data_IF_250229265952
#
_entry.id   IF_250229265952
#
_cell.length_a   1.000
_cell.length_b   1.000
_cell.length_c   1.000
_cell.angle_alpha   90.00
_cell.angle_beta   90.00
_cell.angle_gamma   90.00
#
_symmetry.space_group_name_H-M   'P 1'
#
loop_
_entity.id
_entity.type
_entity.pdbx_description
1 polymer ?
#
# COMPACT_ATOMS: atom_id res chain seq x y z
N UNK A 1 -0.68 13.68 -1.59
CA UNK A 1 -2.03 13.17 -0.56
C UNK A 1 -3.06 13.58 -1.17
N UNK A 2 -3.47 14.94 -1.75
CA UNK A 2 -4.85 14.39 -2.43
C UNK A 2 -5.46 13.66 -3.94
N UNK A 3 -4.42 13.60 -4.55
CA UNK A 3 -4.94 12.41 -5.17
C UNK A 3 -5.17 11.08 -4.77
N UNK A 4 -4.48 10.80 -4.18
CA UNK A 4 -4.85 9.04 -3.28
C UNK A 4 -6.22 9.55 -2.60
N UNK A 5 -6.54 10.51 -2.06
CA UNK A 5 -8.08 10.31 -1.78
C UNK A 5 -9.34 10.80 -3.14
N UNK A 6 -8.52 11.18 -3.89
CA UNK A 6 -9.71 11.37 -5.04
C UNK A 6 -9.54 9.97 -5.27
N UNK A 7 -8.35 9.15 -5.82
CA UNK A 7 -8.61 7.33 -6.45
C UNK A 7 -9.58 7.09 -5.50
N UNK A 8 -9.12 7.04 -4.24
CA UNK A 8 -9.97 6.53 -3.55
C UNK A 8 -11.26 6.36 -3.60
N UNK A 9 -11.88 7.84 -3.58
CA UNK A 9 -13.46 8.21 -3.59
C UNK A 9 -14.16 7.39 -5.48
N UNK A 10 -13.13 8.04 -6.20
CA UNK A 10 -13.71 7.49 -7.50
C UNK A 10 -13.66 5.75 -7.31
N UNK A 11 -12.75 5.20 -6.59
CA UNK A 11 -13.32 3.48 -6.88
C UNK A 11 -14.66 2.95 -5.83
N UNK A 12 -14.59 3.76 -4.90
CA UNK A 12 -15.78 3.55 -3.83
C UNK A 12 -16.95 4.51 -4.82
N UNK A 13 -16.65 4.78 -5.41
CA UNK A 13 -18.11 5.35 -6.36
C UNK A 13 -18.23 4.86 -7.71
N UNK A 14 -17.36 4.18 -8.10
CA UNK A 14 -17.73 2.87 -9.46
C UNK A 14 -17.69 1.76 -9.03
N UNK A 15 -17.44 1.31 -7.87
CA UNK A 15 -17.32 -0.04 -7.30
C UNK A 15 -19.01 0.12 -6.49
N UNK A 16 -19.21 1.18 -5.73
CA UNK A 16 -21.09 1.27 -4.81
C UNK A 16 -21.91 0.40 -5.93
N UNK A 17 -22.49 0.34 -7.29
CA UNK A 17 -23.36 -0.15 -7.86
C UNK A 17 -23.40 -1.88 -7.86
N UNK A 18 -21.96 -2.22 -7.60
CA UNK A 18 -21.41 -3.90 -7.80
C UNK A 18 -21.21 -4.44 -6.32
N UNK A 19 -21.03 -3.35 -5.37
CA UNK A 19 -20.05 -3.93 -4.12
C UNK A 19 -20.04 -3.25 -3.22
N UNK A 20 -20.81 -3.44 -1.97
CA UNK A 20 -20.48 -3.06 -0.88
C UNK A 20 -19.22 -2.59 -0.24
N UNK A 21 -18.93 -1.67 0.03
CA UNK A 21 -17.33 -1.36 0.98
C UNK A 21 -17.17 -2.62 1.96
N UNK A 22 -18.33 -2.94 2.53
CA UNK A 22 -17.50 -4.14 3.44
C UNK A 22 -17.24 -5.63 2.57
N UNK A 23 -18.23 -5.83 1.55
CA UNK A 23 -18.02 -6.93 1.03
C UNK A 23 -16.75 -6.70 0.37
N UNK A 24 -16.28 -5.46 0.00
CA UNK A 24 -15.21 -5.43 -0.81
C UNK A 24 -14.49 -5.92 -0.44
N UNK A 25 -13.90 -5.30 1.14
CA UNK A 25 -12.53 -5.80 1.46
C UNK A 25 -13.15 -7.80 2.10
N UNK A 26 -14.27 -8.08 2.55
CA UNK A 26 -14.17 -9.36 2.58
C UNK A 26 -13.91 -9.99 0.96
N UNK A 27 -13.85 -9.85 0.43
CA UNK A 27 -13.47 -10.37 -0.88
C UNK A 27 -12.08 -10.54 -1.45
N UNK A 28 -11.34 -9.30 -0.89
CA UNK A 28 -10.04 -9.25 -0.33
C UNK A 28 -9.23 -10.06 0.53
N UNK A 29 -9.92 -10.10 1.64
CA UNK A 29 -9.87 -10.97 3.01
C UNK A 29 -10.10 -12.66 2.23
N UNK A 30 -10.95 -13.03 1.58
CA UNK A 30 -10.98 -14.30 0.68
C UNK A 30 -9.67 -14.78 -0.69
N UNK A 31 -9.14 -13.64 -0.45
CA UNK A 31 -7.99 -13.77 -1.64
C UNK A 31 -6.88 -13.71 -0.80
N UNK A 32 -6.70 -13.75 0.04
CA UNK A 32 -5.62 -13.49 0.85
C UNK A 32 -4.85 -12.02 1.15
N UNK A 33 -5.73 -11.20 0.89
CA UNK A 33 -4.96 -10.22 0.79
C UNK A 33 -4.98 -8.99 2.22
N UNK A 34 -5.82 -9.54 2.90
CA UNK A 34 -5.99 -9.02 4.35
C UNK A 34 -5.21 -9.91 5.65
N UNK A 35 -4.30 -11.00 5.03
CA UNK A 35 -3.31 -11.71 5.92
C UNK A 35 -2.11 -10.60 6.45
N UNK A 36 -2.27 -9.54 7.26
CA UNK A 36 -1.73 -8.96 7.13
C UNK A 36 -0.15 -8.99 8.91
N UNK A 37 -0.30 -10.63 8.99
CA UNK A 37 0.80 -10.75 10.29
C UNK A 37 0.84 -12.45 9.64
N UNK A 38 1.89 -13.18 9.27
CA UNK A 38 2.47 -14.63 9.12
C UNK A 38 3.30 -14.65 10.24
N UNK A 39 3.20 -16.10 10.69
CA UNK A 39 3.84 -16.16 12.08
C UNK A 39 4.62 -17.74 11.91
N UNK A 40 4.53 -17.65 10.59
CA UNK A 40 5.27 -18.73 10.00
C UNK A 40 6.76 -18.94 10.25
N UNK A 41 7.58 -19.25 10.36
CA UNK A 41 9.09 -19.16 10.29
C UNK A 41 9.64 -20.48 8.90
N UNK A 42 9.38 -19.78 7.99
CA UNK A 42 9.64 -20.21 6.81
C UNK A 42 10.48 -19.39 6.05
N UNK A 43 11.84 -20.03 5.73
CA UNK A 43 12.88 -19.06 5.17
C UNK A 43 12.66 -19.24 3.76
N UNK A 44 11.53 -19.86 3.10
CA UNK A 44 11.12 -19.65 1.68
C UNK A 44 10.12 -18.26 1.73
N UNK A 45 9.89 -18.07 2.53
CA UNK A 45 8.83 -16.97 2.34
C UNK A 45 8.96 -15.77 2.78
N UNK A 46 9.11 -14.90 2.02
CA UNK A 46 9.65 -13.22 1.71
C UNK A 46 9.18 -12.66 3.10
N UNK A 47 7.74 -13.08 2.98
CA UNK A 47 6.50 -12.00 3.89
C UNK A 47 6.31 -12.34 5.36
N UNK A 48 7.59 -12.73 5.96
CA UNK A 48 7.07 -13.37 7.62
C UNK A 48 7.09 -12.07 8.06
N UNK A 49 6.84 -12.13 9.03
CA UNK A 49 6.46 -10.95 10.96
C UNK A 49 8.21 -11.23 10.91
N UNK A 50 8.95 -12.38 11.11
CA UNK A 50 10.62 -12.02 11.28
C UNK A 50 11.29 -11.82 9.90
N UNK A 51 11.01 -11.71 9.11
CA UNK A 51 11.69 -10.88 8.05
C UNK A 51 11.77 -9.27 7.68
N UNK A 52 10.25 -9.63 8.17
CA UNK A 52 9.56 -7.91 8.31
C UNK A 52 10.07 -7.25 9.66
N UNK A 53 10.68 -7.77 10.76
CA UNK A 53 11.00 -7.54 11.78
C UNK A 53 12.48 -6.95 11.67
N UNK A 54 13.09 -7.60 11.02
CA UNK A 54 14.83 -7.67 10.45
C UNK A 54 14.97 -6.63 9.73
N UNK A 55 14.07 -7.09 8.58
CA UNK A 55 14.60 -5.54 7.29
C UNK A 55 14.07 -4.82 7.47
N UNK A 56 12.72 -4.35 8.20
CA UNK A 56 12.69 -3.32 8.78
C UNK A 56 13.07 -2.05 10.05
N UNK A 57 13.95 -3.16 10.73
CA UNK A 57 14.94 -2.75 11.65
C UNK A 57 16.32 -2.08 10.96
N UNK A 58 16.51 -3.05 9.99
CA UNK A 58 18.03 -2.37 8.85
C UNK A 58 17.41 -1.29 8.23
N UNK A 59 16.08 -1.29 7.45
CA UNK A 59 15.78 -0.34 6.88
C UNK A 59 15.40 0.97 8.05
N UNK A 60 14.59 0.83 8.98
CA UNK A 60 14.94 1.82 10.15
C UNK A 60 16.33 2.60 10.61
N UNK A 61 16.99 2.00 10.87
CA UNK A 61 18.12 1.89 11.07
C UNK A 61 19.36 2.94 9.81
N UNK A 62 19.06 2.79 8.38
CA UNK A 62 19.84 3.33 7.45
C UNK A 62 18.83 4.68 7.11
N UNK A 63 17.36 4.33 7.39
CA UNK A 63 16.54 5.72 7.09
C UNK A 63 16.63 6.74 8.46
N UNK A 64 16.72 6.48 9.58
CA UNK A 64 16.96 7.27 10.50
C UNK A 64 18.57 7.86 11.02
N UNK A 65 19.51 7.13 10.36
CA UNK A 65 20.59 6.78 11.13
C UNK A 65 21.75 7.71 9.91
N UNK A 66 21.52 7.14 8.35
CA UNK A 66 22.43 7.94 7.36
C UNK A 66 21.93 8.77 6.09
N UNK A 67 20.29 8.93 6.67
CA UNK A 67 19.83 10.35 5.72
C UNK A 67 19.83 11.23 6.23
N UNK A 68 20.79 11.77 6.26
CA UNK A 68 21.44 12.93 6.24
C UNK A 68 20.14 14.55 6.18
N UNK A 69 19.16 14.11 5.40
CA UNK A 69 17.97 14.87 5.31
C UNK A 69 17.14 14.87 6.48
N UNK A 70 17.22 13.91 7.04
CA UNK A 70 16.65 13.30 8.42
C UNK A 70 17.03 13.85 9.51
N UNK A 71 18.64 13.27 9.34
CA UNK A 71 19.58 13.75 10.60
C UNK A 71 19.22 15.49 10.66
N UNK A 72 19.44 16.50 9.49
CA UNK A 72 19.25 17.95 9.91
C UNK A 72 17.68 17.77 10.27
N UNK A 73 16.94 17.68 10.15
CA UNK A 73 15.62 17.84 10.75
C UNK A 73 15.78 17.81 12.10
N UNK A 74 15.94 17.03 12.63
CA UNK A 74 16.38 16.32 14.37
C UNK A 74 17.45 17.60 14.94
N UNK A 75 18.50 17.73 13.76
CA UNK A 75 19.57 18.54 14.71
C UNK A 75 19.17 20.46 14.06
N UNK A 76 18.23 20.34 13.76
CA UNK A 76 17.78 21.90 13.35
C UNK A 76 16.55 22.06 14.64
N UNK A 77 16.48 21.74 15.77
CA UNK A 77 15.17 22.04 16.37
C UNK A 77 15.87 22.51 17.34
N UNK A 78 15.71 23.60 17.36
CA UNK A 78 15.68 25.28 18.26
C UNK A 78 16.39 24.02 19.68
N UNK A 79 15.22 23.20 19.99
CA UNK A 79 15.35 22.60 21.56
C UNK A 79 15.27 20.97 21.28
N UNK A 80 16.17 20.18 22.28
CA UNK A 80 15.29 18.67 22.54
C UNK A 80 14.07 18.34 22.61
N UNK A 81 13.16 19.04 23.05
CA UNK A 81 11.93 18.96 23.67
C UNK A 81 11.47 18.80 22.04
N UNK A 82 11.27 20.37 21.50
CA UNK A 82 10.89 20.38 20.21
C UNK A 82 11.34 19.28 19.33
N UNK A 83 12.44 18.90 18.87
CA UNK A 83 12.33 17.62 17.81
C UNK A 83 11.84 16.70 18.31
N UNK A 84 11.92 16.05 19.85
CA UNK A 84 11.08 15.25 20.36
C UNK A 84 9.35 14.73 19.95
N UNK A 85 9.01 16.10 19.76
CA UNK A 85 7.81 16.32 19.85
C UNK A 85 7.23 16.38 18.14
N UNK A 86 8.20 16.73 17.04
CA UNK A 86 8.56 16.93 16.06
C UNK A 86 7.99 15.21 15.61
N UNK A 87 9.42 14.71 15.98
CA UNK A 87 9.58 12.98 16.31
C UNK A 87 8.36 12.26 16.48
N UNK A 88 7.10 12.88 17.29
CA UNK A 88 6.35 11.86 17.91
C UNK A 88 5.19 12.09 16.73
N UNK A 89 5.13 13.80 16.91
CA UNK A 89 4.07 13.96 16.10
C UNK A 89 4.03 12.96 14.98
N UNK A 90 5.09 12.93 13.98
CA UNK A 90 5.47 12.70 12.58
C UNK A 90 5.13 11.35 12.97
N UNK A 91 5.51 10.13 14.03
CA UNK A 91 5.15 8.93 14.12
C UNK A 91 3.89 8.41 14.27
N UNK A 92 2.96 9.23 15.19
CA UNK A 92 1.63 9.28 15.07
C UNK A 92 0.56 9.42 13.45
N UNK A 93 1.14 10.37 12.79
CA UNK A 93 0.66 10.80 11.66
C UNK A 93 0.71 9.99 10.36
N UNK A 94 1.93 9.07 10.65
CA UNK A 94 2.43 8.41 9.54
C UNK A 94 1.70 6.87 9.85
N UNK A 95 1.23 6.44 11.10
CA UNK A 95 0.67 5.32 10.92
C UNK A 95 -0.51 5.37 10.43
N UNK A 96 -1.63 5.94 10.75
CA UNK A 96 -2.80 6.30 9.84
C UNK A 96 -2.55 6.62 8.13
N UNK A 97 -1.61 7.42 7.98
CA UNK A 97 -1.39 7.38 6.25
C UNK A 97 -1.03 6.62 5.87
N UNK A 98 -0.13 5.23 6.42
CA UNK A 98 0.44 3.80 6.03
C UNK A 98 -0.97 3.18 5.23
N UNK A 99 -1.40 2.99 6.57
CA UNK A 99 -2.81 1.81 6.85
C UNK A 99 -3.67 2.26 5.55
N UNK A 100 -3.96 3.73 5.44
CA UNK A 100 -4.68 4.50 3.90
C UNK A 100 -4.03 3.68 2.55
N UNK A 101 -2.85 3.99 2.48
CA UNK A 101 -2.01 3.90 1.56
C UNK A 101 -2.29 2.51 1.05
N UNK A 102 -2.29 1.48 2.12
CA UNK A 102 -2.44 0.06 2.14
C UNK A 102 -3.99 -0.46 1.81
N UNK A 103 -4.74 0.33 2.44
CA UNK A 103 -6.28 -0.19 1.81
C UNK A 103 -6.51 0.74 0.58
N UNK A 104 -6.12 1.52 0.12
CA UNK A 104 -6.21 2.04 -0.98
C UNK A 104 -6.06 0.83 -2.10
N UNK A 105 -4.39 0.53 -2.03
CA UNK A 105 -3.84 -0.68 -2.34
C UNK A 105 -4.64 -1.86 -2.90
N UNK A 106 -5.51 -2.13 -1.60
CA UNK A 106 -6.31 -3.42 -1.80
C UNK A 106 -7.93 -2.91 -2.57
N UNK A 107 -8.23 -1.70 -2.17
CA UNK A 107 -9.35 -1.11 -2.82
C UNK A 107 -8.88 -1.32 -4.66
N UNK A 108 -7.87 -0.63 -5.18
CA UNK A 108 -7.12 -1.18 -6.36
C UNK A 108 -7.51 -2.43 -6.77
N UNK A 109 -7.07 -2.90 -6.02
CA UNK A 109 -6.89 -4.73 -6.24
C UNK A 109 -8.83 -5.47 -6.58
N UNK A 110 -9.69 -4.74 -5.55
CA UNK A 110 -10.67 -5.31 -6.13
C UNK A 110 -11.61 -4.94 -7.46
N UNK A 111 -10.88 -3.90 -7.56
CA UNK A 111 -11.89 -2.65 -8.40
C UNK A 111 -10.86 -3.70 -9.95
N UNK A 112 -9.87 -4.43 -10.18
CA UNK A 112 -9.83 -4.95 -10.87
C UNK A 112 -9.95 -6.50 -10.59
N UNK A 113 -10.87 -6.61 -10.36
CA UNK A 113 -11.66 -7.75 -10.12
C UNK A 113 -12.94 -7.66 -10.72
N UNK A 114 -13.67 -6.14 -11.18
CA UNK A 114 -14.72 -5.97 -11.72
C UNK A 114 -14.54 -5.54 -12.94
N UNK A 115 -13.62 -5.03 -13.02
CA UNK A 115 -13.08 -3.81 -14.26
C UNK A 115 -12.23 -4.82 -15.12
N UNK A 116 -12.13 -4.51 -16.48
CA UNK A 116 -11.06 -5.00 -17.18
C UNK A 116 -9.82 -3.76 -16.98
N UNK A 117 -8.51 -4.67 -17.26
CA UNK A 117 -7.51 -3.59 -16.81
C UNK A 117 -7.25 -2.98 -18.39
N UNK A 118 -7.28 -1.92 -18.33
CA UNK A 118 -6.84 -0.75 -19.79
C UNK A 118 -5.91 -1.15 -19.87
N UNK A 119 -4.50 -1.56 -19.22
CA UNK A 119 -3.42 -1.54 -19.77
C UNK A 119 -2.53 -3.38 -19.68
N UNK A 120 -2.32 -3.92 -20.48
CA UNK A 120 -2.19 -5.18 -21.00
C UNK A 120 -0.41 -4.81 -21.44
N UNK A 121 0.50 -5.32 -20.38
CA UNK A 121 2.00 -5.08 -20.78
C UNK A 121 2.33 -6.16 -21.55
N UNK A 122 2.05 -7.10 -21.38
CA UNK A 122 1.87 -8.27 -22.57
C UNK A 122 1.29 -8.30 -24.01
N UNK A 123 2.26 -8.18 -24.79
CA UNK A 123 1.98 -7.56 -26.29
C UNK A 123 1.22 -8.96 -26.75
N UNK A 124 1.36 -9.74 -26.65
CA UNK A 124 1.02 -11.66 -27.24
C UNK A 124 -0.73 -11.24 -26.35
N UNK A 125 -1.19 -10.94 -25.23
CA UNK A 125 -2.60 -10.87 -24.50
C UNK A 125 -3.39 -9.52 -25.43
N UNK A 126 -2.12 -8.35 -25.53
CA UNK A 126 -3.17 -7.34 -26.50
C UNK A 126 -3.37 -7.50 -27.68
N UNK A 127 -2.49 -8.39 -28.59
CA UNK A 127 -2.96 -9.26 -29.77
C UNK A 127 -3.93 -10.34 -30.14
N UNK A 128 -4.42 -10.97 -28.69
CA UNK A 128 -5.39 -11.99 -28.92
C UNK A 128 -6.65 -10.85 -28.35
N UNK A 129 -6.69 -10.38 -27.50
CA UNK A 129 -7.75 -9.50 -27.19
C UNK A 129 -8.35 -8.65 -28.66
N UNK A 130 -7.47 -7.98 -29.12
CA UNK A 130 -7.73 -7.44 -30.29
C UNK A 130 -8.36 -8.13 -31.67
N UNK A 131 -8.01 -9.31 -31.72
CA UNK A 131 -8.07 -10.21 -32.54
C UNK A 131 -9.59 -10.82 -32.43
N UNK A 132 -10.02 -11.32 -30.74
CA UNK A 132 -11.46 -11.49 -30.33
C UNK A 132 -12.30 -10.04 -30.86
N UNK A 133 -11.91 -9.07 -30.58
CA UNK A 133 -13.21 -8.31 -30.68
C UNK A 133 -12.99 -7.50 -32.32
N UNK A 134 -12.16 -8.53 -33.13
CA UNK A 134 -12.49 -8.17 -34.49
C UNK A 134 -13.23 -9.53 -35.16
N UNK A 135 -13.54 -10.30 -34.56
CA UNK A 135 -14.11 -11.59 -35.23
C UNK A 135 -15.77 -11.37 -34.51
N UNK A 136 -16.27 -10.57 -33.80
CA UNK A 136 -18.00 -10.33 -34.26
C UNK A 136 -18.36 -9.46 -34.17
#
# INVERSE_FOLDING_TARGET
MGGMFYTFYMILDYLSPYVSFLEAIELAGVHGKMEIINWDVDFNERYTIWSGLTGGLFLALSYFGTDQSQVQRYISGSSLRESRMGLMFNAILKIPMQFFILLTGVMVFVFYQYFERPIHFNQNIVELVSNSDRAD
#
